data_IF_776448319788
#
_entry.id   IF_776448319788
#
_cell.length_a   1.000
_cell.length_b   1.000
_cell.length_c   1.000
_cell.angle_alpha   90.00
_cell.angle_beta   90.00
_cell.angle_gamma   90.00
#
_symmetry.space_group_name_H-M   'P 1'
#
loop_
_entity.id
_entity.type
_entity.pdbx_description
1 polymer ?
#
# COMPACT_ATOMS: atom_id res chain seq x y z
N UNK A 1 14.30 29.37 -47.12
CA UNK A 1 15.11 30.20 -45.79
C UNK A 1 14.48 29.68 -44.79
N UNK A 2 14.48 27.88 -44.30
CA UNK A 2 13.42 27.39 -43.31
C UNK A 2 14.61 27.33 -41.83
N UNK A 3 13.80 28.09 -41.03
CA UNK A 3 14.00 28.53 -39.36
C UNK A 3 13.73 27.16 -38.61
N UNK A 4 14.91 26.57 -38.35
CA UNK A 4 15.06 25.44 -37.20
C UNK A 4 14.00 25.92 -36.21
N UNK A 5 12.94 25.58 -35.82
CA UNK A 5 13.09 25.49 -34.59
C UNK A 5 13.17 24.78 -33.37
N UNK A 6 14.38 25.21 -32.89
CA UNK A 6 15.12 24.32 -31.48
C UNK A 6 14.37 24.38 -30.52
N UNK A 7 13.14 23.36 -30.37
CA UNK A 7 12.52 23.44 -29.10
C UNK A 7 13.86 22.68 -28.36
N UNK A 8 14.24 23.59 -27.18
CA UNK A 8 14.40 23.46 -25.93
C UNK A 8 14.48 22.35 -24.96
N UNK A 9 14.20 21.21 -25.38
CA UNK A 9 14.14 20.01 -24.02
C UNK A 9 14.12 20.11 -22.71
N UNK A 10 13.38 20.75 -22.11
CA UNK A 10 13.41 21.05 -20.63
C UNK A 10 13.42 19.44 -20.44
N UNK A 11 14.46 19.02 -19.74
CA UNK A 11 14.91 17.50 -19.35
C UNK A 11 14.01 17.29 -17.88
N UNK A 12 12.31 17.70 -17.74
CA UNK A 12 12.10 16.75 -16.65
C UNK A 12 12.92 15.77 -15.33
N UNK A 13 13.36 16.28 -15.35
CA UNK A 13 13.78 14.98 -13.94
C UNK A 13 12.83 14.87 -13.01
N UNK A 14 12.01 13.71 -13.12
CA UNK A 14 10.93 13.10 -12.22
C UNK A 14 12.06 12.82 -10.89
N UNK A 15 11.82 13.45 -9.97
CA UNK A 15 12.79 13.19 -8.65
C UNK A 15 11.89 11.57 -7.86
N UNK A 16 12.38 10.62 -8.47
CA UNK A 16 12.17 9.46 -7.80
C UNK A 16 12.25 9.61 -6.13
N UNK A 17 11.52 8.69 -5.62
CA UNK A 17 11.88 8.87 -4.24
C UNK A 17 13.14 8.08 -3.95
N UNK A 18 14.32 8.79 -3.34
CA UNK A 18 15.12 8.04 -3.34
C UNK A 18 15.08 6.77 -2.40
N UNK A 19 16.26 5.92 -2.77
CA UNK A 19 16.64 4.84 -2.28
C UNK A 19 16.71 4.78 -0.79
N UNK A 20 17.20 5.37 -0.23
CA UNK A 20 17.34 5.77 1.42
C UNK A 20 15.57 5.54 2.02
N UNK A 21 14.70 6.30 1.29
CA UNK A 21 13.39 6.53 1.91
C UNK A 21 12.45 5.06 1.63
N UNK A 22 12.80 4.38 0.88
CA UNK A 22 12.52 2.88 0.67
C UNK A 22 13.00 2.11 1.58
N UNK A 23 14.28 2.18 1.70
CA UNK A 23 15.65 1.21 2.44
C UNK A 23 15.08 1.72 4.25
N UNK A 24 14.47 3.01 4.54
CA UNK A 24 14.29 3.39 5.83
C UNK A 24 12.89 2.84 5.87
N UNK A 25 11.93 3.05 5.06
CA UNK A 25 10.50 2.15 5.06
C UNK A 25 10.91 0.54 5.43
N UNK A 26 12.02 -0.09 4.59
CA UNK A 26 11.80 -1.62 5.01
C UNK A 26 12.73 -1.73 6.01
N UNK A 27 13.56 -0.82 6.90
CA UNK A 27 14.26 -0.96 7.55
C UNK A 27 13.85 -1.02 8.90
N UNK A 28 12.48 -0.18 8.65
CA UNK A 28 11.34 0.01 9.93
C UNK A 28 10.28 -0.95 9.88
N UNK A 29 9.89 -1.51 8.72
CA UNK A 29 9.55 -3.11 8.75
C UNK A 29 10.16 -3.89 9.34
N UNK A 30 11.54 -3.77 9.28
CA UNK A 30 12.27 -5.27 9.31
C UNK A 30 12.49 -4.60 10.87
N UNK A 31 12.92 -3.56 11.62
CA UNK A 31 12.98 -3.08 13.01
C UNK A 31 11.63 -3.45 13.96
N UNK A 32 10.69 -3.48 13.48
CA UNK A 32 9.16 -3.54 13.83
C UNK A 32 8.72 -5.23 14.05
N UNK A 33 9.45 -6.07 12.75
CA UNK A 33 9.15 -7.24 12.90
C UNK A 33 10.54 -7.69 13.82
N UNK A 34 11.30 -7.28 14.09
CA UNK A 34 12.92 -7.36 14.85
C UNK A 34 11.95 -7.10 16.37
N UNK A 35 11.88 -6.50 16.61
CA UNK A 35 11.20 -5.96 17.76
C UNK A 35 10.13 -6.39 17.97
N UNK A 36 9.08 -7.03 17.05
CA UNK A 36 7.63 -7.55 17.76
C UNK A 36 8.61 -9.43 18.29
N UNK A 37 9.48 -9.97 17.50
CA UNK A 37 10.06 -11.21 17.47
C UNK A 37 11.03 -11.18 18.85
N UNK A 38 11.44 -9.94 19.25
CA UNK A 38 12.53 -9.49 20.59
C UNK A 38 11.74 -9.41 21.65
N UNK A 39 10.10 -9.04 21.75
CA UNK A 39 9.03 -8.95 22.80
C UNK A 39 8.99 -10.83 23.22
N UNK A 40 8.78 -11.46 21.69
CA UNK A 40 8.33 -12.80 21.60
C UNK A 40 9.28 -13.73 21.78
N UNK A 41 10.23 -13.33 22.01
CA UNK A 41 11.27 -14.55 22.16
C UNK A 41 11.69 -13.94 24.22
N UNK A 42 11.61 -12.63 24.26
CA UNK A 42 12.20 -12.35 26.16
C UNK A 42 10.52 -12.79 27.30
N UNK A 43 9.88 -12.94 26.35
CA UNK A 43 8.78 -13.65 27.74
C UNK A 43 8.64 -14.85 27.55
N UNK A 44 9.56 -15.57 27.50
CA UNK A 44 9.96 -17.16 28.04
C UNK A 44 10.81 -16.93 29.32
N UNK A 45 10.03 -16.20 30.16
CA UNK A 45 10.45 -15.95 31.72
C UNK A 45 8.79 -15.94 32.68
N UNK A 46 8.07 -15.98 32.19
CA UNK A 46 6.43 -16.17 32.89
C UNK A 46 6.05 -17.38 33.33
N UNK A 47 6.49 -17.94 34.38
CA UNK A 47 5.79 -19.02 35.14
C UNK A 47 5.13 -19.49 34.99
N UNK A 48 4.78 -20.90 34.78
CA UNK A 48 3.40 -21.50 35.55
C UNK A 48 2.43 -20.86 36.27
N UNK A 49 0.84 -20.95 35.73
CA UNK A 49 -0.35 -20.52 37.24
C UNK A 49 -0.67 -21.74 36.29
N UNK A 50 -1.08 -23.23 37.12
CA UNK A 50 -2.51 -24.04 36.39
C UNK A 50 -3.48 -23.40 37.33
N UNK A 51 -4.56 -22.85 36.81
CA UNK A 51 -5.77 -22.34 37.28
C UNK A 51 -6.11 -24.15 37.16
N UNK A 52 -6.16 -24.94 38.31
CA UNK A 52 -7.11 -25.95 38.63
C UNK A 52 -8.72 -25.37 39.25
N UNK A 53 -9.44 -25.39 38.44
CA UNK A 53 -11.10 -25.42 38.61
C UNK A 53 -11.38 -26.93 38.83
N UNK A 54 -11.22 -27.17 40.14
CA UNK A 54 -12.02 -28.53 40.29
C UNK A 54 -13.41 -27.91 40.89
N UNK A 55 -14.76 -28.20 40.33
CA UNK A 55 -16.24 -28.28 41.15
C UNK A 55 -17.21 -28.00 40.19
N UNK A 56 -17.97 -28.67 39.66
CA UNK A 56 -19.27 -28.98 39.39
C UNK A 56 -19.34 -30.17 38.89
N UNK A 57 -20.12 -31.18 39.10
CA UNK A 57 -20.77 -32.51 38.18
C UNK A 57 -21.87 -31.73 37.23
N UNK A 58 -22.08 -32.71 36.63
CA UNK A 58 -23.31 -32.79 35.54
C UNK A 58 -23.73 -31.73 34.60
N UNK A 59 -22.78 -31.53 33.51
CA UNK A 59 -23.91 -31.51 31.87
C UNK A 59 -22.61 -31.96 31.11
N UNK A 60 -22.33 -32.87 30.05
CA UNK A 60 -21.19 -32.92 29.30
C UNK A 60 -21.91 -31.49 28.23
N UNK A 61 -21.25 -30.63 28.86
CA UNK A 61 -20.70 -29.98 27.58
C UNK A 61 -20.20 -30.17 26.65
N UNK A 62 -20.64 -29.76 25.25
CA UNK A 62 -19.42 -29.79 23.94
C UNK A 62 -18.23 -29.51 24.79
N UNK A 63 -16.91 -30.17 24.65
CA UNK A 63 -15.73 -29.44 24.60
C UNK A 63 -15.50 -28.38 24.15
N UNK A 64 -15.87 -26.78 24.32
CA UNK A 64 -15.44 -25.70 23.53
C UNK A 64 -14.26 -25.21 23.44
N UNK A 65 -13.67 -25.77 24.18
CA UNK A 65 -12.12 -25.65 24.40
C UNK A 65 -11.75 -25.74 22.68
N UNK A 66 -12.09 -24.94 21.88
CA UNK A 66 -11.61 -24.84 20.49
C UNK A 66 -9.92 -24.40 20.35
N UNK A 67 -9.47 -25.40 20.85
CA UNK A 67 -7.78 -25.62 21.08
C UNK A 67 -7.10 -24.85 19.34
N UNK A 68 -6.47 -23.35 19.79
CA UNK A 68 -5.70 -23.12 18.86
C UNK A 68 -5.37 -24.72 17.80
N UNK A 69 -6.17 -24.66 16.64
CA UNK A 69 -5.83 -25.07 15.16
C UNK A 69 -3.89 -24.97 14.61
N UNK A 70 -3.34 -25.67 14.57
CA UNK A 70 -1.93 -25.76 14.20
C UNK A 70 -1.54 -25.22 12.95
N UNK A 71 -1.27 -24.13 12.49
CA UNK A 71 -0.91 -23.79 11.74
C UNK A 71 0.18 -24.64 11.23
N UNK A 72 0.53 -25.75 10.44
CA UNK A 72 1.48 -26.13 9.40
C UNK A 72 2.32 -25.72 9.02
N UNK A 73 3.13 -24.36 8.97
CA UNK A 73 3.85 -23.89 7.99
C UNK A 73 4.61 -25.24 6.63
N UNK A 74 4.47 -25.79 5.39
CA UNK A 74 4.82 -26.46 5.10
C UNK A 74 6.04 -25.82 4.26
N UNK A 75 7.03 -26.72 3.63
CA UNK A 75 7.93 -26.34 2.94
C UNK A 75 7.56 -24.96 1.55
N UNK A 76 6.03 -25.05 1.35
CA UNK A 76 5.86 -24.74 0.30
C UNK A 76 5.80 -22.95 1.01
N UNK A 77 5.12 -23.30 1.84
CA UNK A 77 4.39 -21.68 2.40
C UNK A 77 5.56 -21.09 3.30
N UNK A 78 6.86 -21.39 3.44
CA UNK A 78 8.46 -21.12 3.55
C UNK A 78 9.26 -20.52 2.64
N UNK A 79 9.06 -21.83 1.44
CA UNK A 79 9.41 -21.34 -0.12
C UNK A 79 9.13 -19.90 -0.65
N UNK A 80 7.72 -20.20 -0.70
CA UNK A 80 7.25 -18.81 -0.96
C UNK A 80 7.40 -17.67 -0.11
N UNK A 81 7.52 -17.41 1.00
CA UNK A 81 8.24 -16.53 2.11
C UNK A 81 9.30 -15.94 1.51
N UNK A 82 10.47 -16.90 1.53
CA UNK A 82 11.78 -17.08 1.18
C UNK A 82 11.75 -16.30 -0.04
N UNK A 83 11.18 -16.90 -0.93
CA UNK A 83 10.73 -16.02 -2.55
C UNK A 83 10.70 -15.00 -2.86
N UNK A 84 9.69 -14.64 -1.26
CA UNK A 84 9.26 -13.44 -1.62
C UNK A 84 9.91 -12.42 -1.35
N UNK A 85 10.91 -12.48 -0.27
CA UNK A 85 11.91 -11.84 0.23
C UNK A 85 13.32 -11.46 -0.42
N UNK A 86 13.35 -12.50 -0.84
CA UNK A 86 14.80 -12.78 -1.83
C UNK A 86 14.52 -11.63 -3.21
N UNK A 87 13.24 -12.16 -3.65
CA UNK A 87 12.61 -11.16 -4.84
C UNK A 87 12.03 -9.40 -4.64
N UNK A 88 11.94 -9.36 -2.95
CA UNK A 88 11.79 -7.88 -2.54
C UNK A 88 12.74 -6.97 -2.76
N UNK A 89 14.26 -8.10 -2.25
CA UNK A 89 15.47 -7.94 -2.05
C UNK A 89 16.13 -7.33 -3.14
N UNK A 90 16.15 -8.55 -4.02
CA UNK A 90 16.43 -8.20 -5.51
C UNK A 90 15.89 -7.18 -6.65
N UNK A 91 14.43 -6.71 -5.96
CA UNK A 91 13.89 -5.50 -6.59
C UNK A 91 15.06 -4.50 -6.10
N UNK A 92 14.87 -3.98 -4.17
CA UNK A 92 15.29 -3.50 -3.96
C UNK A 92 16.50 -2.75 -4.32
N UNK A 93 17.16 -3.98 -5.28
CA UNK A 93 19.00 -3.42 -5.49
C UNK A 93 18.61 -3.32 -7.02
N UNK A 94 18.00 -3.99 -7.81
CA UNK A 94 18.01 -3.68 -9.02
C UNK A 94 17.65 -2.98 -9.78
N UNK A 95 16.13 -2.59 -8.78
CA UNK A 95 14.63 -1.80 -9.36
C UNK A 95 14.30 -2.45 -10.81
N UNK A 96 14.48 -3.45 -11.19
CA UNK A 96 14.21 -4.26 -12.69
C UNK A 96 12.41 -4.73 -12.70
N UNK A 97 11.38 -4.55 -13.77
CA UNK A 97 10.19 -4.67 -13.73
C UNK A 97 9.70 -5.86 -13.58
N UNK A 98 10.81 -6.84 -14.01
CA UNK A 98 10.48 -8.46 -13.50
C UNK A 98 11.19 -8.56 -12.13
N UNK A 99 11.84 -8.45 -11.18
CA UNK A 99 11.89 -8.60 -10.23
C UNK A 99 10.71 -7.89 -9.40
N UNK A 100 10.19 -7.03 -9.50
CA UNK A 100 8.73 -6.70 -8.89
C UNK A 100 7.95 -7.56 -9.45
N UNK A 101 7.36 -7.71 -10.63
CA UNK A 101 6.95 -8.40 -11.21
C UNK A 101 6.76 -9.94 -9.94
N UNK A 102 7.63 -11.08 -10.03
CA UNK A 102 7.90 -11.74 -9.35
C UNK A 102 7.56 -11.47 -7.64
N UNK A 103 8.36 -10.89 -7.14
CA UNK A 103 7.78 -10.15 -5.75
C UNK A 103 6.49 -9.71 -5.48
N UNK A 104 5.82 -9.46 -6.00
CA UNK A 104 4.28 -9.37 -5.84
C UNK A 104 3.54 -10.41 -6.23
N UNK A 105 3.93 -11.47 -7.15
CA UNK A 105 3.16 -12.31 -6.87
C UNK A 105 3.48 -13.83 -5.88
N UNK A 106 4.73 -13.73 -5.54
CA UNK A 106 5.53 -14.17 -4.60
C UNK A 106 4.55 -13.79 -2.95
N UNK A 107 4.67 -12.22 -2.87
CA UNK A 107 4.07 -11.72 -1.98
C UNK A 107 2.41 -12.20 -1.43
N UNK A 108 1.60 -12.41 -3.08
CA UNK A 108 0.57 -12.75 -2.91
C UNK A 108 0.40 -13.69 -2.72
N UNK A 109 0.89 -15.04 -3.31
CA UNK A 109 0.78 -16.25 -3.18
C UNK A 109 1.20 -16.51 -1.77
N UNK A 110 2.23 -15.89 -0.97
CA UNK A 110 2.26 -16.06 0.45
C UNK A 110 1.21 -16.05 1.51
N UNK A 111 0.94 -14.37 1.19
CA UNK A 111 -0.62 -13.65 1.84
C UNK A 111 -1.59 -14.69 1.54
N UNK A 112 -1.88 -15.40 0.85
CA UNK A 112 -3.07 -16.57 0.02
C UNK A 112 -3.06 -17.83 0.74
N UNK A 113 -1.89 -18.21 1.45
CA UNK A 113 -1.53 -19.47 1.43
C UNK A 113 -2.44 -20.11 2.71
N UNK A 114 -2.57 -21.03 2.81
CA UNK A 114 -3.47 -21.49 3.60
C UNK A 114 -2.97 -21.71 4.99
N UNK A 115 -1.73 -22.01 5.70
CA UNK A 115 -1.33 -20.98 6.75
C UNK A 115 -1.50 -19.67 7.38
N UNK A 116 -1.08 -19.26 6.33
CA UNK A 116 -1.82 -17.54 7.05
C UNK A 116 -3.21 -17.17 6.68
N UNK A 117 -3.90 -17.58 6.04
CA UNK A 117 -5.44 -17.40 5.74
C UNK A 117 -6.12 -18.40 7.37
N UNK A 118 -5.37 -19.27 7.92
CA UNK A 118 -5.99 -19.88 8.87
C UNK A 118 -5.21 -18.86 10.14
N UNK A 119 -3.81 -18.67 10.32
CA UNK A 119 -4.06 -17.87 11.12
C UNK A 119 -4.20 -16.07 10.92
N UNK A 120 -4.73 -15.73 10.09
CA UNK A 120 -5.45 -14.31 9.86
C UNK A 120 -6.96 -14.70 10.62
N UNK A 121 -7.73 -15.89 10.42
CA UNK A 121 -8.60 -16.10 11.69
C UNK A 121 -8.26 -16.11 13.22
N UNK A 122 -7.17 -16.32 13.33
CA UNK A 122 -6.90 -16.36 15.12
C UNK A 122 -5.55 -15.51 15.83
N UNK A 123 -5.35 -14.30 14.66
CA UNK A 123 -4.86 -13.10 14.75
C UNK A 123 -5.01 -11.88 14.12
N UNK A 124 -5.41 -10.68 14.63
CA UNK A 124 -6.17 -9.59 13.63
C UNK A 124 -4.52 -8.72 13.34
N UNK A 125 -3.65 -9.26 14.44
CA UNK A 125 -2.13 -8.67 13.43
C UNK A 125 -1.62 -9.78 12.07
N UNK A 126 -1.61 -10.90 12.33
CA UNK A 126 -1.77 -11.56 11.25
C UNK A 126 -2.44 -11.18 9.93
N UNK A 127 -3.76 -11.14 10.48
CA UNK A 127 -5.04 -10.47 9.16
C UNK A 127 -4.15 -8.93 8.87
N UNK A 128 -3.92 -8.07 9.07
CA UNK A 128 -3.72 -6.73 8.98
C UNK A 128 -2.41 -6.69 8.21
N UNK A 129 -1.41 -8.09 8.87
CA UNK A 129 0.09 -7.65 7.91
C UNK A 129 -0.82 -8.61 6.16
N UNK A 130 -1.81 -9.70 6.43
CA UNK A 130 -1.93 -10.32 5.08
C UNK A 130 -2.82 -9.34 4.59
N UNK A 131 -3.22 -8.22 4.30
CA UNK A 131 -4.53 -8.10 4.12
C UNK A 131 -3.39 -6.19 3.59
N UNK A 132 -2.15 -5.86 4.24
CA UNK A 132 -1.18 -4.71 3.65
C UNK A 132 -0.31 -4.94 2.66
N UNK A 133 0.02 -6.53 2.69
CA UNK A 133 0.36 -7.38 1.64
C UNK A 133 -0.31 -7.20 0.44
N UNK A 134 -1.26 -7.64 0.55
CA UNK A 134 -2.09 -7.70 -0.69
C UNK A 134 -3.12 -6.46 -1.37
N UNK A 135 -3.27 -5.19 -0.01
CA UNK A 135 -4.05 -4.36 -0.67
C UNK A 135 -2.60 -3.02 -0.89
N UNK A 136 -1.47 -3.17 -0.19
CA UNK A 136 -0.50 -2.47 -0.64
C UNK A 136 0.29 -2.87 -1.17
N UNK A 137 1.13 -3.40 -0.52
CA UNK A 137 2.57 -4.21 -0.97
C UNK A 137 2.68 -4.58 -2.53
N UNK A 138 2.05 -6.02 -2.60
CA UNK A 138 1.60 -6.44 -4.03
C UNK A 138 1.53 -5.25 -5.11
N UNK A 139 0.20 -4.87 -4.94
CA UNK A 139 -0.38 -3.96 -6.02
C UNK A 139 0.53 -2.35 -6.41
N UNK A 140 1.41 -1.90 -5.39
CA UNK A 140 2.54 -1.21 -5.42
C UNK A 140 3.57 -1.69 -6.39
N UNK A 141 3.80 -3.03 -5.75
CA UNK A 141 5.28 -3.89 -7.08
C UNK A 141 4.85 -3.50 -7.95
N UNK A 142 3.24 -4.59 -8.03
CA UNK A 142 2.81 -4.37 -9.66
C UNK A 142 2.78 -3.28 -10.56
N UNK A 143 2.33 -2.40 -10.09
CA UNK A 143 2.66 -0.82 -10.19
C UNK A 143 3.81 -0.26 -10.90
N UNK A 144 4.74 -0.76 -9.81
CA UNK A 144 6.05 -0.49 -10.03
C UNK A 144 6.49 -0.91 -11.28
N UNK A 145 6.40 -2.25 -11.26
CA UNK A 145 6.72 -2.54 -12.53
C UNK A 145 5.95 -2.68 -13.93
N UNK A 146 4.66 -2.26 -14.47
CA UNK A 146 4.08 -1.64 -15.12
C UNK A 146 4.57 -0.53 -15.30
N UNK A 147 5.33 0.79 -14.88
CA UNK A 147 5.72 2.25 -15.18
C UNK A 147 6.94 2.05 -15.56
N UNK A 148 7.76 0.93 -15.60
CA UNK A 148 8.88 0.31 -16.42
C UNK A 148 8.99 0.17 -17.87
N UNK A 149 7.48 -0.71 -17.86
CA UNK A 149 7.55 -1.79 -19.05
C UNK A 149 6.76 -0.64 -20.23
N UNK A 150 6.49 0.20 -19.64
CA UNK A 150 5.22 1.25 -20.35
C UNK A 150 5.95 2.83 -20.66
N UNK A 151 7.27 2.65 -20.77
CA UNK A 151 7.87 4.16 -21.26
C UNK A 151 7.62 4.96 -22.56
N UNK A 152 6.99 4.42 -23.22
CA UNK A 152 6.40 5.64 -24.25
C UNK A 152 4.95 5.58 -24.90
N UNK A 153 5.09 7.09 -24.59
CA UNK A 153 3.95 8.28 -24.98
C UNK A 153 3.38 8.98 -23.77
N UNK A 154 3.45 10.35 -24.15
CA UNK A 154 3.13 11.21 -23.26
C UNK A 154 1.53 11.31 -23.29
N UNK A 155 0.91 10.90 -21.76
CA UNK A 155 -0.43 10.89 -22.17
C UNK A 155 -1.32 11.64 -22.97
N UNK A 156 -1.88 11.91 -23.96
CA UNK A 156 -2.84 13.07 -23.95
C UNK A 156 -3.90 13.57 -23.14
N UNK A 157 -4.02 14.58 -22.76
CA UNK A 157 -4.96 15.42 -21.99
C UNK A 157 -6.14 15.02 -22.18
N UNK A 158 -6.97 13.88 -22.32
CA UNK A 158 -8.14 13.72 -22.13
C UNK A 158 -9.04 13.35 -20.93
N UNK A 159 -9.47 13.94 -20.09
CA UNK A 159 -10.04 13.97 -18.99
C UNK A 159 -11.45 13.72 -19.50
N UNK A 160 -11.34 12.05 -19.32
CA UNK A 160 -12.89 11.89 -18.69
C UNK A 160 -13.61 11.27 -17.39
N UNK A 161 -15.13 11.92 -17.56
CA UNK A 161 -16.03 11.21 -16.44
C UNK A 161 -15.80 9.95 -15.88
N UNK A 162 -15.10 9.18 -16.73
CA UNK A 162 -15.28 7.80 -16.36
C UNK A 162 -14.22 7.47 -15.95
N UNK A 163 -12.69 8.42 -16.31
CA UNK A 163 -11.66 8.40 -15.14
C UNK A 163 -11.83 8.43 -13.92
N UNK A 164 -12.57 9.63 -13.66
CA UNK A 164 -12.61 10.39 -12.23
C UNK A 164 -13.94 9.43 -11.91
N UNK A 165 -14.85 8.78 -12.16
CA UNK A 165 -15.49 7.54 -11.47
C UNK A 165 -15.01 6.63 -11.00
N UNK A 166 -14.12 5.83 -12.31
CA UNK A 166 -13.78 4.83 -11.69
C UNK A 166 -12.44 4.99 -10.56
N UNK A 167 -11.84 6.12 -10.30
CA UNK A 167 -10.63 6.56 -9.27
C UNK A 167 -11.85 6.67 -8.01
N UNK A 168 -12.86 7.34 -8.17
CA UNK A 168 -13.54 7.58 -6.78
C UNK A 168 -14.01 6.10 -6.53
N UNK A 169 -14.69 5.57 -7.47
CA UNK A 169 -15.25 4.04 -7.25
C UNK A 169 -14.33 2.89 -7.47
N UNK A 170 -12.87 3.20 -7.01
CA UNK A 170 -12.52 2.26 -6.53
C UNK A 170 -11.54 2.69 -4.86
N UNK A 171 -11.80 4.18 -4.77
CA UNK A 171 -11.09 4.32 -3.24
C UNK A 171 -12.73 3.94 -2.45
N UNK A 172 -13.70 4.02 -3.01
CA UNK A 172 -14.52 4.15 -1.69
C UNK A 172 -15.07 2.59 -2.09
N UNK A 173 -14.72 1.90 -2.95
CA UNK A 173 -14.67 0.08 -2.82
C UNK A 173 -13.69 -0.30 -1.95
N UNK A 174 -12.00 0.10 -1.96
CA UNK A 174 -10.92 0.04 -0.98
C UNK A 174 -11.66 0.38 0.12
N UNK A 175 -12.32 1.61 0.73
CA UNK A 175 -12.61 1.93 1.67
C UNK A 175 -13.91 1.14 2.62
N UNK A 176 -14.75 0.73 1.75
CA UNK A 176 -15.30 -0.26 2.20
C UNK A 176 -15.46 -1.66 2.29
N UNK A 177 -14.26 -2.29 1.51
CA UNK A 177 -13.36 -4.00 2.26
C UNK A 177 -12.96 -3.80 3.36
N UNK A 178 -12.06 -2.32 3.39
CA UNK A 178 -11.87 -2.14 5.13
C UNK A 178 -12.50 -2.05 5.69
N UNK A 179 -13.65 -1.63 5.86
CA UNK A 179 -14.98 -1.25 6.76
C UNK A 179 -15.64 -2.74 7.36
N UNK A 180 -15.83 -3.38 5.75
CA UNK A 180 -16.16 -4.80 6.05
C UNK A 180 -15.70 -5.87 6.38
N UNK A 181 -14.48 -5.74 6.35
CA UNK A 181 -13.35 -7.16 7.10
C UNK A 181 -13.00 -6.85 8.48
N UNK A 182 -13.64 -5.66 9.05
CA UNK A 182 -13.64 -4.96 10.40
C UNK A 182 -14.77 -5.40 11.20
N UNK A 183 -15.73 -5.67 10.69
CA UNK A 183 -17.32 -5.61 11.15
C UNK A 183 -17.16 -7.17 12.03
N UNK A 184 -17.46 -7.01 13.46
CA UNK A 184 -17.64 -8.16 14.25
C UNK A 184 -18.54 -9.31 13.79
N UNK A 185 -19.33 -9.16 12.74
CA UNK A 185 -20.34 -10.12 12.22
C UNK A 185 -19.31 -11.23 11.04
N UNK A 186 -18.30 -10.26 10.63
CA UNK A 186 -17.86 -11.04 9.03
C UNK A 186 -16.40 -11.67 9.54
N UNK A 187 -15.98 -11.11 10.73
CA UNK A 187 -14.91 -11.87 11.91
C UNK A 187 -15.67 -13.29 12.63
N UNK A 188 -16.95 -13.18 12.93
CA UNK A 188 -17.37 -14.23 13.50
C UNK A 188 -17.61 -15.52 12.51
N UNK A 189 -18.37 -15.04 11.14
CA UNK A 189 -18.24 -15.73 9.88
C UNK A 189 -16.50 -16.54 9.48
N UNK A 190 -15.75 -15.40 9.57
CA UNK A 190 -14.52 -16.66 9.62
C UNK A 190 -14.03 -17.06 10.56
N UNK A 191 -14.17 -16.92 11.96
CA UNK A 191 -14.31 -18.10 12.70
C UNK A 191 -14.85 -19.33 12.71
N UNK A 192 -16.02 -19.29 11.94
CA UNK A 192 -16.92 -20.42 11.60
C UNK A 192 -16.44 -21.10 10.80
N UNK A 193 -16.09 -20.63 9.75
CA UNK A 193 -15.43 -21.05 8.44
C UNK A 193 -13.63 -21.99 8.79
N UNK A 194 -13.26 -21.42 9.74
CA UNK A 194 -12.28 -22.43 10.07
C UNK A 194 -10.98 -21.58 9.23
N UNK A 195 -11.37 -20.45 8.39
CA UNK A 195 -10.26 -20.05 7.34
C UNK A 195 -10.48 -18.80 6.69
N UNK A 196 -9.76 -18.10 6.51
CA UNK A 196 -10.45 -16.68 5.67
C UNK A 196 -10.85 -17.55 4.05
N UNK A 197 -11.59 -17.18 3.27
CA UNK A 197 -11.41 -17.97 2.08
C UNK A 197 -11.21 -17.49 1.12
N UNK A 198 -10.02 -18.23 0.06
CA UNK A 198 -9.32 -17.82 -0.92
C UNK A 198 -9.77 -17.00 -1.53
N UNK A 199 -10.87 -16.76 -2.22
CA UNK A 199 -11.48 -15.62 -2.80
C UNK A 199 -11.53 -14.27 -2.49
N UNK A 200 -11.69 -14.23 -0.81
CA UNK A 200 -11.09 -12.45 -0.24
C UNK A 200 -10.26 -12.37 -0.30
N UNK A 201 -9.09 -12.93 -0.63
CA UNK A 201 -7.86 -12.74 -0.80
C UNK A 201 -7.00 -12.45 -2.06
N UNK A 202 -8.31 -12.71 -3.20
CA UNK A 202 -7.95 -12.70 -4.81
C UNK A 202 -8.88 -11.03 -4.71
N UNK A 203 -9.80 -11.12 -4.43
CA UNK A 203 -10.47 -9.78 -4.13
C UNK A 203 -10.30 -8.74 -3.58
N UNK A 204 -9.17 -8.83 -2.49
CA UNK A 204 -8.85 -7.48 -1.83
C UNK A 204 -7.23 -7.49 -2.45
N UNK A 205 -6.48 -8.44 -3.39
CA UNK A 205 -5.56 -8.00 -4.07
C UNK A 205 -5.85 -7.28 -5.28
N UNK A 206 -7.41 -7.41 -5.98
CA UNK A 206 -8.02 -6.81 -7.30
C UNK A 206 -8.59 -5.19 -6.87
N UNK A 207 -8.81 -5.27 -5.64
CA UNK A 207 -9.15 -3.84 -5.03
C UNK A 207 -8.09 -3.32 -4.88
N UNK A 208 -7.04 -3.59 -4.24
CA UNK A 208 -5.82 -2.97 -4.26
C UNK A 208 -4.96 -2.11 -5.46
N UNK A 209 -4.89 -3.01 -6.14
CA UNK A 209 -4.59 -3.25 -7.84
C UNK A 209 -4.97 -1.58 -8.04
N UNK A 210 -6.76 -1.86 -8.39
CA UNK A 210 -7.23 -0.67 -9.06
C UNK A 210 -7.57 0.28 -8.05
N UNK A 211 -7.60 0.63 -7.05
CA UNK A 211 -7.06 1.79 -5.79
C UNK A 211 -6.32 2.19 -6.47
N UNK A 212 -4.60 1.99 -6.33
CA UNK A 212 -3.59 2.57 -6.37
C UNK A 212 -3.55 2.76 -7.46
N UNK A 213 -4.00 1.87 -8.69
CA UNK A 213 -3.84 2.20 -10.17
C UNK A 213 -4.78 3.59 -10.29
N UNK A 214 -5.52 3.72 -9.60
CA UNK A 214 -6.43 5.11 -10.03
C UNK A 214 -5.75 6.15 -9.15
N UNK A 215 -5.11 6.05 -8.63
CA UNK A 215 -4.27 7.00 -7.35
C UNK A 215 -2.94 7.57 -8.69
N UNK A 216 -2.41 6.19 -9.20
CA UNK A 216 -0.98 6.50 -9.34
C UNK A 216 -0.89 6.18 -10.79
N UNK A 217 -1.71 5.98 -11.79
CA UNK A 217 -1.96 5.73 -12.99
C UNK A 217 -2.84 6.35 -13.83
N UNK A 218 -3.23 7.56 -13.07
CA UNK A 218 -4.77 8.17 -13.84
C UNK A 218 -4.08 9.67 -14.50
N UNK A 219 -2.52 9.81 -14.01
CA UNK A 219 -1.70 10.99 -14.18
C UNK A 219 -2.28 11.72 -15.85
N UNK A 220 -2.63 13.10 -15.73
CA UNK A 220 -3.16 13.80 -16.64
C UNK A 220 -4.94 13.35 -17.41
N UNK A 221 -5.20 12.28 -17.02
CA UNK A 221 -7.09 11.52 -17.32
C UNK A 221 -7.82 12.48 -16.09
N UNK A 222 -7.45 12.38 -15.00
CA UNK A 222 -7.72 12.37 -13.31
C UNK A 222 -7.65 13.89 -12.88
N UNK A 223 -8.10 14.78 -12.29
CA UNK A 223 -7.66 15.80 -11.88
C UNK A 223 -6.75 15.91 -10.24
N UNK A 224 -5.74 15.97 -10.32
CA UNK A 224 -4.79 15.57 -8.86
C UNK A 224 -5.59 15.55 -7.75
N UNK A 225 -6.26 16.56 -7.54
CA UNK A 225 -7.20 17.06 -6.32
C UNK A 225 -8.01 15.64 -6.27
N UNK A 226 -8.93 15.38 -7.10
CA UNK A 226 -9.65 14.48 -7.18
C UNK A 226 -9.00 12.95 -6.64
N UNK A 227 -7.31 12.70 -7.45
CA UNK A 227 -6.56 11.50 -7.24
C UNK A 227 -5.94 11.93 -5.38
N UNK A 228 -5.84 13.24 -5.09
CA UNK A 228 -5.40 13.07 -3.50
C UNK A 228 -6.42 12.85 -2.77
N UNK A 229 -7.75 13.41 -3.17
CA UNK A 229 -8.90 12.95 -2.42
C UNK A 229 -9.48 11.68 -2.03
N UNK A 230 -9.84 11.10 -2.97
CA UNK A 230 -9.08 10.06 -3.32
C UNK A 230 -8.14 8.92 -2.25
N UNK A 231 -7.26 9.43 -2.28
CA UNK A 231 -6.28 8.96 -2.06
C UNK A 231 -6.47 8.90 0.19
N UNK A 232 -6.55 10.54 0.66
CA UNK A 232 -6.85 10.32 1.85
C UNK A 232 -7.98 10.25 2.47
N UNK A 233 -9.21 9.88 1.64
CA UNK A 233 -10.15 9.62 2.10
C UNK A 233 -10.44 8.67 2.59
N UNK A 234 -9.86 7.78 1.31
CA UNK A 234 -8.99 5.98 1.83
C UNK A 234 -8.55 5.66 2.87
N UNK A 235 -7.37 6.51 2.97
CA UNK A 235 -6.57 6.57 3.86
C UNK A 235 -7.26 6.81 5.71
N UNK A 236 -8.29 8.22 5.36
CA UNK A 236 -8.98 8.15 6.99
C UNK A 236 -9.53 7.14 7.58
N UNK A 237 -10.13 6.86 6.45
CA UNK A 237 -11.45 5.20 7.12
C UNK A 237 -10.13 4.60 7.67
N UNK A 238 -8.89 3.86 6.74
CA UNK A 238 -7.96 3.10 7.50
C UNK A 238 -7.20 3.46 8.78
N UNK A 239 -6.88 4.79 9.11
CA UNK A 239 -6.34 5.17 10.02
C UNK A 239 -7.59 5.14 11.13
N UNK A 240 -8.91 5.53 10.64
CA UNK A 240 -9.55 5.71 11.66
C UNK A 240 -10.35 4.07 12.47
N UNK A 241 -9.67 3.12 11.46
CA UNK A 241 -9.95 1.65 12.03
C UNK A 241 -8.73 1.53 12.72
N UNK A 242 -7.51 1.56 12.24
CA UNK A 242 -6.59 1.64 13.58
C UNK A 242 -6.27 1.95 14.67
N UNK A 243 -6.95 3.53 14.74
CA UNK A 243 -7.39 4.10 16.14
C UNK A 243 -8.24 3.51 16.58
N UNK A 244 -9.55 3.02 16.31
CA UNK A 244 -10.12 1.98 17.20
C UNK A 244 -9.93 0.63 17.27
N UNK A 245 -8.68 0.51 16.82
CA UNK A 245 -8.48 -1.36 17.35
C UNK A 245 -7.78 -1.08 18.31
N UNK A 246 -6.69 0.46 18.40
CA UNK A 246 -5.70 0.96 19.42
C UNK A 246 -6.37 0.97 20.67
N UNK A 247 -7.74 1.29 20.72
CA UNK A 247 -8.69 1.24 21.81
C UNK A 247 -9.15 -0.06 21.98
N UNK A 248 -9.05 -1.23 21.60
CA UNK A 248 -9.36 -2.53 21.63
C UNK A 248 -11.21 -2.59 21.27
N UNK A 249 -11.70 -1.43 20.63
CA UNK A 249 -13.00 -1.59 19.67
C UNK A 249 -13.52 -2.96 19.43
N UNK A 250 -12.97 -3.58 19.18
CA UNK A 250 -13.47 -5.00 18.24
C UNK A 250 -12.92 -6.22 18.97
N UNK A 251 -12.40 -6.33 20.31
CA UNK A 251 -11.67 -7.60 20.97
C UNK A 251 -12.58 -8.83 21.13
N UNK A 252 -12.68 -9.49 21.00
CA UNK A 252 -13.28 -10.94 21.25
C UNK A 252 -12.27 -11.53 21.72
N UNK A 253 -12.12 -12.18 23.57
CA UNK A 253 -11.37 -12.96 23.65
C UNK A 253 -11.03 -14.82 22.82
N UNK A 254 -9.39 -14.43 22.29
CA UNK A 254 -8.87 -15.62 21.94
C UNK A 254 -7.44 -15.86 22.07
N UNK A 255 -7.17 -17.05 22.06
CA UNK A 255 -5.60 -17.38 22.02
C UNK A 255 -4.85 -16.72 20.83
N UNK A 256 -4.13 -16.41 20.92
CA UNK A 256 -3.64 -16.03 19.22
C UNK A 256 -2.42 -17.18 19.31
N UNK A 257 -2.36 -17.51 17.94
CA UNK A 257 -1.15 -18.14 17.50
C UNK A 257 0.18 -17.87 18.30
N UNK A 258 0.69 -16.05 18.13
CA UNK A 258 1.72 -15.53 18.89
C UNK A 258 1.69 -15.46 19.98
N UNK A 259 1.19 -16.14 20.85
CA UNK A 259 1.46 -16.10 22.68
C UNK A 259 0.94 -14.69 23.12
N UNK A 260 0.58 -13.98 22.34
CA UNK A 260 -0.33 -12.37 22.65
C UNK A 260 -1.24 -12.61 22.74
N UNK A 261 -1.76 -11.69 24.04
CA UNK A 261 -3.06 -11.39 24.46
C UNK A 261 -3.77 -10.72 23.42
N UNK A 262 -5.12 -10.95 23.56
CA UNK A 262 -6.00 -10.85 22.31
C UNK A 262 -6.25 -8.88 22.16
N UNK A 263 -5.54 -8.19 23.20
CA UNK A 263 -5.52 -7.12 23.28
C UNK A 263 -4.38 -6.07 22.44
N UNK A 264 -3.03 -6.80 23.11
CA UNK A 264 -2.32 -6.57 22.65
C UNK A 264 -1.99 -7.04 20.92
N UNK A 265 -2.96 -8.26 20.52
CA UNK A 265 -2.87 -8.50 19.02
C UNK A 265 -3.38 -7.45 18.34
N UNK A 266 -4.68 -7.31 19.16
CA UNK A 266 -5.77 -5.79 18.47
C UNK A 266 -5.04 -4.85 18.59
N UNK A 267 -3.89 -4.33 18.93
CA UNK A 267 -3.40 -2.90 19.17
C UNK A 267 -2.74 -2.87 18.53
N UNK A 268 -1.49 -4.06 18.03
CA UNK A 268 -0.56 -3.76 16.92
C UNK A 268 -0.97 -4.01 15.73
N UNK A 269 -1.96 -4.76 15.58
CA UNK A 269 -2.34 -4.61 14.29
C UNK A 269 -3.04 -3.26 13.73
N UNK A 270 -3.52 -2.82 14.91
CA UNK A 270 -4.29 -1.09 14.79
C UNK A 270 -2.97 -0.03 14.59
N UNK A 271 -2.08 0.29 14.99
CA UNK A 271 -0.50 0.58 15.20
C UNK A 271 0.35 -0.15 13.83
N UNK A 272 0.13 -1.33 13.02
CA UNK A 272 0.73 -1.84 12.01
C UNK A 272 -0.14 -0.99 10.76
N UNK A 273 -1.31 -0.70 10.87
CA UNK A 273 -2.22 0.00 9.51
C UNK A 273 -1.93 1.08 9.94
N UNK A 274 -1.66 1.93 10.78
CA UNK A 274 -1.49 3.25 10.87
C UNK A 274 -0.66 3.83 10.15
N UNK A 275 0.72 2.60 10.76
CA UNK A 275 2.07 2.93 9.82
C UNK A 275 2.30 3.10 8.75
N UNK A 276 1.62 1.31 8.19
CA UNK A 276 1.79 1.78 6.67
C UNK A 276 0.93 3.10 6.01
N UNK A 277 -0.25 3.33 6.69
CA UNK A 277 -0.96 4.39 6.18
C UNK A 277 -0.06 5.67 6.16
N UNK A 278 0.73 5.83 6.82
CA UNK A 278 1.89 6.84 6.98
C UNK A 278 2.82 6.62 6.43
N UNK A 279 3.20 6.14 6.22
CA UNK A 279 4.85 5.59 5.32
C UNK A 279 4.31 5.54 3.71
N UNK A 280 3.28 4.89 3.25
CA UNK A 280 3.20 5.06 1.56
C UNK A 280 1.94 6.33 1.25
N UNK A 281 0.71 6.38 2.58
CA UNK A 281 -0.16 7.44 1.95
C UNK A 281 0.74 9.14 1.80
N UNK A 282 1.53 9.51 3.37
CA UNK A 282 1.70 10.46 3.30
C UNK A 282 3.17 11.12 2.10
N UNK A 283 4.09 10.08 1.50
CA UNK A 283 5.15 10.42 0.35
C UNK A 283 4.05 10.67 -0.55
N UNK A 284 3.12 9.40 -0.96
CA UNK A 284 2.69 10.01 -2.04
C UNK A 284 1.56 11.08 -2.48
N UNK A 285 0.85 11.84 -1.31
CA UNK A 285 -0.05 12.37 -1.67
C UNK A 285 1.37 13.76 -1.25
N UNK A 286 2.60 14.09 -0.80
CA UNK A 286 3.36 14.42 -0.93
C UNK A 286 4.22 14.74 -2.68
N UNK A 287 4.17 13.91 -3.09
CA UNK A 287 4.31 13.59 -4.63
C UNK A 287 3.40 14.60 -5.64
N UNK A 288 1.62 13.86 -5.22
CA UNK A 288 0.83 15.13 -5.96
C UNK A 288 0.88 16.24 -5.92
N UNK A 289 1.05 17.11 -4.35
CA UNK A 289 0.52 18.31 -4.51
C UNK A 289 2.57 18.67 -4.81
N UNK A 290 3.31 18.34 -5.08
CA UNK A 290 4.59 18.60 -5.62
C UNK A 290 4.48 18.58 -7.09
N UNK A 291 3.69 17.63 -8.28
CA UNK A 291 3.52 17.43 -9.31
C UNK A 291 2.81 18.50 -9.41
N UNK A 292 1.65 18.97 -9.60
CA UNK A 292 0.76 20.20 -9.62
C UNK A 292 1.40 21.34 -9.60
N UNK A 293 2.11 21.87 -8.67
CA UNK A 293 3.09 22.97 -8.50
C UNK A 293 3.83 22.74 -9.72
N UNK A 294 4.72 22.13 -9.83
CA UNK A 294 5.66 22.28 -10.96
C UNK A 294 4.98 22.67 -12.64
N UNK A 295 3.61 22.22 -12.59
CA UNK A 295 2.84 22.67 -13.83
C UNK A 295 2.70 23.76 -13.79
N UNK A 296 1.78 24.69 -12.76
CA UNK A 296 1.08 25.90 -12.47
C UNK A 296 3.11 26.55 -12.68
N UNK A 297 3.90 26.25 -12.23
CA UNK A 297 5.42 27.20 -12.41
C UNK A 297 5.46 26.92 -14.08
N UNK A 298 5.46 25.55 -14.46
CA UNK A 298 6.08 25.67 -16.19
C UNK A 298 5.05 26.45 -16.93
N UNK A 299 3.78 26.60 -16.48
CA UNK A 299 2.78 27.13 -18.07
C UNK A 299 2.87 28.91 -17.21
N UNK A 300 3.35 28.66 -16.37
CA UNK A 300 3.79 30.59 -16.14
C UNK A 300 4.81 31.27 -16.90
N UNK A 301 5.78 30.10 -17.32
CA UNK A 301 7.23 30.49 -17.67
C UNK A 301 7.01 30.13 -19.23
N UNK A 302 6.11 29.59 -19.61
CA UNK A 302 5.67 29.78 -20.92
C UNK A 302 5.06 30.82 -21.64
N UNK A 303 4.16 31.59 -20.61
CA UNK A 303 3.41 32.83 -21.02
C UNK A 303 4.13 33.86 -20.62
N UNK A 304 5.39 33.97 -19.58
CA UNK A 304 5.79 34.79 -20.09
C UNK A 304 7.34 35.19 -21.06
N UNK A 305 7.55 33.73 -21.83
CA UNK A 305 8.27 33.95 -22.81
C UNK A 305 7.59 34.10 -23.95
N UNK A 306 6.52 33.91 -24.02
CA UNK A 306 5.59 34.27 -25.25
C UNK A 306 5.14 35.60 -25.25
N UNK A 307 5.31 36.53 -24.35
CA UNK A 307 5.06 38.06 -24.09
C UNK A 307 5.68 39.36 -23.82
N UNK A 308 7.41 38.41 -23.75
CA UNK A 308 8.84 39.67 -24.31
C UNK A 308 8.69 39.77 -26.24
N UNK A 309 8.02 40.98 -25.87
CA UNK A 309 8.46 41.33 -27.42
C UNK A 309 9.77 41.31 -28.10
N UNK A 310 10.26 40.79 -28.79
CA UNK A 310 11.48 40.79 -29.13
C UNK A 310 11.55 42.35 -29.49
N UNK A 311 12.14 43.17 -28.93
CA UNK A 311 12.12 44.55 -29.20
C UNK A 311 13.85 44.46 -30.68
N UNK A 312 13.36 43.74 -31.73
CA UNK A 312 14.43 44.13 -32.79
C UNK A 312 14.66 45.47 -32.62
N UNK A 313 16.45 45.25 -32.47
CA UNK A 313 16.91 46.74 -32.82
C UNK A 313 17.01 47.45 -34.56
N UNK A 314 16.52 48.87 -34.14
CA UNK A 314 16.51 49.28 -35.39
C UNK A 314 17.20 49.05 -36.54
N UNK A 315 16.91 48.57 -37.79
CA UNK A 315 17.87 48.71 -38.88
C UNK A 315 18.62 49.89 -39.25
N UNK A 316 19.74 50.04 -38.92
CA UNK A 316 21.10 51.17 -39.65
C UNK A 316 20.48 51.44 -41.17
N UNK A 317 19.92 52.76 -41.22
CA UNK A 317 19.55 53.20 -42.61
C UNK A 317 21.30 53.47 -43.16
N UNK A 318 21.97 52.61 -44.05
CA UNK A 318 22.80 53.02 -44.25
C UNK A 318 22.69 53.95 -45.83
N UNK A 319 23.67 55.31 -45.60
CA UNK A 319 23.55 56.39 -45.80
C UNK A 319 23.64 56.19 -47.70
N UNK A 320 22.74 56.51 -48.41
CA UNK A 320 23.42 56.10 -49.93
C UNK A 320 24.48 57.85 -50.27
N UNK A 321 25.49 57.47 -50.64
CA UNK A 321 26.69 58.12 -51.98
C UNK A 321 25.93 58.17 -52.92
N UNK A 322 25.56 58.99 -53.72
CA UNK A 322 25.98 59.57 -55.13
C UNK A 322 25.49 60.93 -55.48
N UNK A 323 26.37 61.60 -55.87
CA UNK A 323 26.81 62.86 -56.98
C UNK A 323 25.83 63.93 -57.00
#
# INVERSE_FOLDING_TARGET
MAGQFELGAVSLRHTRPSALTWALAAIELIVAFAVAKLILTNDRSWSSYPHAHQGADGVPMPDMSTAPRSAHFGWLELSAGGLAAVAILWWLLRRQAMSAMLAAIAVAVFASSPAVRLLATQSHLVAMVALDLLLVLAPLLVLSALKRIGSARAPQRVSGVGWTAFTLGAALTYAALLVAVHIPAVHHRGIELGSVPLWITVVAAVIGIGFWFGVLRTNGRVPTNVRRAALLGAQEVAAFIGLLSLFGAWGSAHDSPLGLSAMWDQRLGGILMMATCAGVAIPIARGLTRADRRHATAGITHIVARRTPVCTPPEDVSPATSE
#
